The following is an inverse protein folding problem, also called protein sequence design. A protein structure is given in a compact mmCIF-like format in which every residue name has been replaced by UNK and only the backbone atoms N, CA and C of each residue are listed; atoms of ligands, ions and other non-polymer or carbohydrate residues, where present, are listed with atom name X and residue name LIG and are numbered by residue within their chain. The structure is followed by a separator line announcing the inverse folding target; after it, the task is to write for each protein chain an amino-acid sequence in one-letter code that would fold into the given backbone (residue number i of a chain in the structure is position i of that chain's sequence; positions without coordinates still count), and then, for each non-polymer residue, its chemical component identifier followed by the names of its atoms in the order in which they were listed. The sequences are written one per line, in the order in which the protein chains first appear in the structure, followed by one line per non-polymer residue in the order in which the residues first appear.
data_IF_094226449766
#
_entry.id   IF_094226449766
#
_cell.length_a   1.000
_cell.length_b   1.000
_cell.length_c   1.000
_cell.angle_alpha   90.00
_cell.angle_beta   90.00
_cell.angle_gamma   90.00
#
_symmetry.space_group_name_H-M   'P 1'
#
loop_
_entity.id
_entity.type
_entity.pdbx_description
1 polymer ?
#
# COMPACT_ATOMS: atom_id res chain seq x y z
N UNK A 1 17.99 6.21 -11.31
CA UNK A 1 16.79 6.91 -10.55
C UNK A 1 15.89 8.09 -11.21
N UNK A 2 16.62 9.00 -11.93
CA UNK A 2 15.70 9.98 -12.73
C UNK A 2 14.64 9.47 -13.66
N UNK A 3 15.36 8.37 -14.55
CA UNK A 3 14.02 7.52 -15.09
C UNK A 3 12.90 7.38 -14.72
N UNK A 4 13.40 6.55 -13.47
CA UNK A 4 12.13 6.15 -12.41
C UNK A 4 11.23 6.72 -11.94
N UNK A 5 11.71 7.45 -11.91
CA UNK A 5 10.65 8.97 -11.41
C UNK A 5 10.02 9.37 -12.52
N UNK A 6 10.47 9.58 -13.52
CA UNK A 6 9.77 10.29 -14.87
C UNK A 6 8.84 9.34 -15.64
N UNK A 7 9.18 8.26 -14.82
CA UNK A 7 7.88 6.83 -14.97
C UNK A 7 6.71 7.07 -14.32
N UNK A 8 7.10 7.00 -12.98
CA UNK A 8 6.17 7.49 -11.96
C UNK A 8 5.46 8.69 -12.36
N UNK A 9 5.63 9.87 -12.40
CA UNK A 9 5.05 10.91 -12.86
C UNK A 9 4.28 10.62 -14.32
N UNK A 10 4.73 10.82 -15.33
CA UNK A 10 4.00 9.64 -16.70
C UNK A 10 2.73 8.61 -16.08
N UNK A 11 3.19 8.07 -14.76
CA UNK A 11 1.81 6.92 -14.48
C UNK A 11 0.72 7.99 -13.85
N UNK A 12 0.89 8.63 -12.96
CA UNK A 12 0.30 9.49 -12.21
C UNK A 12 -0.98 10.02 -12.92
N UNK A 13 -0.52 10.62 -14.35
CA UNK A 13 -1.62 11.22 -15.12
C UNK A 13 -2.44 10.19 -15.64
N UNK A 14 -3.04 9.02 -15.19
CA UNK A 14 -3.58 8.45 -15.03
C UNK A 14 -4.48 8.58 -14.16
N UNK A 15 -5.99 8.35 -14.36
CA UNK A 15 -6.87 8.81 -13.64
C UNK A 15 -7.71 7.73 -12.46
N UNK A 16 -6.79 7.03 -12.73
CA UNK A 16 -6.86 5.76 -11.51
C UNK A 16 -6.01 5.40 -10.68
N UNK A 17 -4.68 6.12 -11.34
CA UNK A 17 -3.59 5.66 -10.17
C UNK A 17 -3.36 7.10 -9.52
N UNK A 18 -2.65 6.79 -8.25
CA UNK A 18 -1.94 8.17 -7.39
C UNK A 18 -0.77 7.52 -7.05
N UNK A 19 -0.06 8.68 -7.19
CA UNK A 19 1.32 8.19 -6.64
C UNK A 19 1.71 9.35 -5.55
N UNK A 20 2.52 8.46 -4.30
CA UNK A 20 2.12 9.60 -3.18
C UNK A 20 4.06 9.13 -2.79
N UNK A 21 4.46 10.38 -2.39
CA UNK A 21 5.74 10.32 -2.17
C UNK A 21 6.26 10.54 -0.43
N UNK A 22 6.85 9.60 0.01
CA UNK A 22 6.61 9.74 1.62
C UNK A 22 8.12 10.14 1.91
N UNK A 23 7.98 10.97 3.08
CA UNK A 23 9.60 11.36 3.05
C UNK A 23 10.24 10.50 4.09
N UNK A 24 11.37 10.24 4.02
CA UNK A 24 12.50 9.19 4.71
C UNK A 24 12.18 9.02 6.17
N UNK A 25 12.15 10.31 6.73
CA UNK A 25 12.10 10.96 7.86
C UNK A 25 10.78 10.90 8.68
N UNK A 26 10.23 10.24 7.70
CA UNK A 26 8.05 10.29 8.37
C UNK A 26 8.38 8.70 9.25
N UNK A 27 8.28 8.80 10.40
CA UNK A 27 8.34 8.03 11.44
C UNK A 27 7.42 6.90 10.97
N UNK A 28 6.23 6.45 10.64
CA UNK A 28 5.88 5.27 9.66
C UNK A 28 6.03 4.51 9.37
N UNK A 29 7.74 4.32 8.88
CA UNK A 29 8.16 3.71 7.86
C UNK A 29 8.88 2.57 9.16
N UNK A 30 9.60 2.75 10.24
CA UNK A 30 9.46 1.56 10.82
C UNK A 30 8.84 0.55 11.17
N UNK A 31 8.91 -0.48 10.61
CA UNK A 31 8.21 -1.85 10.60
C UNK A 31 7.16 -2.36 9.25
N UNK A 32 7.55 -1.53 8.15
CA UNK A 32 7.08 -1.85 7.27
C UNK A 32 8.13 -2.42 6.59
N UNK A 33 7.95 -3.78 6.76
CA UNK A 33 8.85 -4.99 6.80
C UNK A 33 8.53 -5.85 5.14
N UNK A 34 7.72 -4.88 4.55
CA UNK A 34 6.56 -5.56 3.00
C UNK A 34 5.97 -4.40 2.17
N UNK A 35 5.57 -5.04 1.11
CA UNK A 35 4.29 -3.76 0.64
C UNK A 35 3.06 -5.00 0.90
N UNK A 36 1.90 -4.26 0.79
CA UNK A 36 0.63 -4.30 1.06
C UNK A 36 -0.20 -3.78 0.17
N UNK A 37 -1.62 -4.75 -0.35
CA UNK A 37 -2.40 -4.32 -1.00
C UNK A 37 -3.71 -4.57 -0.55
N UNK A 38 -5.26 -3.15 -0.72
CA UNK A 38 -5.83 -3.40 0.17
C UNK A 38 -7.08 -3.47 -1.22
N UNK A 39 -7.73 -4.64 -0.77
CA UNK A 39 -8.52 -4.83 -2.69
C UNK A 39 -9.75 -4.63 -1.84
N UNK A 40 -10.73 -3.28 -2.30
CA UNK A 40 -12.61 -2.86 -1.72
C UNK A 40 -13.04 -3.44 -3.23
N UNK A 41 -14.29 -4.35 -3.27
CA UNK A 41 -15.17 -5.23 -3.98
C UNK A 41 -16.24 -4.93 -3.52
N UNK A 42 -17.07 -4.02 -4.52
CA UNK A 42 -18.91 -3.70 -4.09
C UNK A 42 -19.57 -5.27 -3.77
N UNK A 43 -19.32 -5.99 -4.01
CA UNK A 43 -19.89 -7.26 -3.43
C UNK A 43 -18.76 -7.82 -2.51
N UNK A 44 -17.98 -8.37 -1.89
CA UNK A 44 -16.82 -8.78 -1.24
C UNK A 44 -16.18 -8.21 0.13
N UNK A 45 -15.97 -8.73 1.28
CA UNK A 45 -15.01 -8.31 1.97
C UNK A 45 -13.86 -7.77 1.65
N UNK A 46 -13.45 -6.40 2.40
CA UNK A 46 -12.34 -6.10 2.45
C UNK A 46 -11.45 -7.21 2.09
N UNK A 47 -10.01 -7.12 0.79
CA UNK A 47 -9.12 -8.15 1.43
C UNK A 47 -7.62 -7.73 1.78
N UNK A 48 -6.77 -7.60 2.42
CA UNK A 48 -5.39 -7.55 2.03
C UNK A 48 -4.46 -8.45 1.58
N UNK A 49 -3.73 -8.26 1.06
CA UNK A 49 -2.27 -8.80 0.86
C UNK A 49 -1.01 -8.03 0.50
N UNK A 50 -0.56 -8.96 1.59
CA UNK A 50 1.16 -8.80 2.03
C UNK A 50 1.98 -9.75 1.81
N UNK A 51 3.67 -9.33 0.87
CA UNK A 51 4.05 -9.63 0.66
C UNK A 51 5.39 -10.47 1.82
N UNK A 52 5.25 -11.28 1.66
CA UNK A 52 5.87 -12.19 2.58
C UNK A 52 7.27 -12.65 2.27
N UNK A 53 8.00 -13.00 3.35
CA UNK A 53 9.75 -13.82 2.69
C UNK A 53 9.48 -15.23 1.83
N UNK A 54 8.48 -16.23 2.29
CA UNK A 54 8.01 -17.52 1.71
C UNK A 54 7.13 -17.03 0.60
N UNK A 55 5.89 -16.70 1.21
CA UNK A 55 4.76 -16.51 -0.11
C UNK A 55 4.09 -15.49 0.36
N UNK A 56 3.06 -14.63 -0.59
CA UNK A 56 2.16 -13.85 -0.40
C UNK A 56 1.25 -14.16 0.12
N UNK A 57 0.33 -13.63 1.24
CA UNK A 57 -0.62 -13.75 2.22
C UNK A 57 -1.66 -13.45 1.65
N UNK A 58 -2.87 -13.61 1.79
CA UNK A 58 -3.94 -12.98 1.14
C UNK A 58 -5.31 -13.45 2.69
N UNK A 59 -5.34 -12.31 2.80
CA UNK A 59 -6.64 -12.69 3.97
C UNK A 59 -7.64 -11.46 3.96
N UNK A 60 -8.93 -12.05 4.08
CA UNK A 60 -9.89 -11.14 4.90
C UNK A 60 -10.27 -11.07 6.23
N UNK A 61 -9.29 -11.26 7.01
CA UNK A 61 -9.72 -11.51 8.95
C UNK A 61 -9.81 -9.95 9.12
N UNK A 62 -10.81 -9.44 9.79
CA UNK A 62 -11.29 -7.96 10.05
C UNK A 62 -9.95 -7.79 10.90
N UNK A 63 -9.65 -8.38 12.15
CA UNK A 63 -8.51 -7.82 12.81
C UNK A 63 -7.13 -7.45 12.01
N UNK A 64 -6.94 -8.20 10.71
CA UNK A 64 -5.79 -8.24 10.08
C UNK A 64 -6.29 -7.14 9.07
N UNK A 65 -7.22 -7.05 8.84
CA UNK A 65 -7.94 -6.12 7.41
C UNK A 65 -7.42 -4.62 7.93
N UNK A 66 -7.91 -4.38 9.38
CA UNK A 66 -8.07 -3.03 10.38
C UNK A 66 -6.74 -2.81 10.52
N UNK A 67 -5.56 -3.48 11.26
CA UNK A 67 -4.48 -3.35 11.03
C UNK A 67 -3.80 -2.62 9.67
N UNK A 68 -3.72 -2.72 9.25
CA UNK A 68 -3.13 -2.48 7.44
C UNK A 68 -4.06 -1.22 7.23
N UNK A 69 -5.45 -0.96 7.02
CA UNK A 69 -5.87 0.02 7.15
C UNK A 69 -5.30 0.98 8.13
N UNK A 70 -4.82 1.16 9.35
CA UNK A 70 -4.72 1.74 10.41
C UNK A 70 -2.92 2.68 9.76
N UNK A 71 -2.20 1.41 9.17
CA UNK A 71 -1.11 1.47 8.52
C UNK A 71 -0.93 2.41 7.28
N UNK A 72 -1.95 2.19 6.30
CA UNK A 72 -2.13 2.98 5.49
C UNK A 72 -2.58 4.59 5.76
N UNK A 73 -3.27 4.47 6.87
CA UNK A 73 -3.87 6.22 6.96
C UNK A 73 -2.74 6.77 7.46
N UNK A 74 -1.24 6.07 8.37
CA UNK A 74 -0.30 6.97 8.80
C UNK A 74 0.65 7.15 7.79
N UNK A 75 0.53 6.38 6.52
CA UNK A 75 1.48 6.71 5.48
C UNK A 75 0.98 7.87 4.51
N UNK A 76 -0.75 8.38 4.16
CA UNK A 76 -1.23 8.98 3.83
C UNK A 76 -1.43 10.46 4.42
N UNK A 77 -1.81 10.47 6.12
CA UNK A 77 -1.60 11.72 6.84
C UNK A 77 -0.66 12.53 6.21
#
# INVERSE_FOLDING_TARGET
MAAQLDHLVAAANRPYLTVQLVPFETPCTAGFLSSFIIAELPDAPTAVSVDSAGQGEVSAEHDFVALIWDRYDRIRA
#
